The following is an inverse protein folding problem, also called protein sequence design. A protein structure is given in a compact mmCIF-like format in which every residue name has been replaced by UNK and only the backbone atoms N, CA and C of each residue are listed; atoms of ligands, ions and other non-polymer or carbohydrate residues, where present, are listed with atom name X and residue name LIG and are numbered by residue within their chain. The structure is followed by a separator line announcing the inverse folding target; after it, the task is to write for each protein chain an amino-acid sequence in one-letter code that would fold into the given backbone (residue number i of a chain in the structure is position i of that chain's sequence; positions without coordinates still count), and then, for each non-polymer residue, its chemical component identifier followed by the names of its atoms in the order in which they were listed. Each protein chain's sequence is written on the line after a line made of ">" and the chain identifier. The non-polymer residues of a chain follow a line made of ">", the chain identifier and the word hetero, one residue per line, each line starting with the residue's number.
data_IF_685131215421
#
_entry.id   IF_685131215421
#
_cell.length_a   1.000
_cell.length_b   1.000
_cell.length_c   1.000
_cell.angle_alpha   90.00
_cell.angle_beta   90.00
_cell.angle_gamma   90.00
#
_symmetry.space_group_name_H-M   'P 1'
#
loop_
_entity.id
_entity.type
_entity.pdbx_description
1 polymer ?
#
# COMPACT_ATOMS: atom_id res chain seq x y z
N UNK A 1 5.72 0.08 -18.58
CA UNK A 1 5.33 1.17 -18.24
C UNK A 1 4.96 1.49 -16.91
N UNK A 2 4.04 0.35 -16.17
CA UNK A 2 3.85 0.65 -14.79
C UNK A 2 5.51 0.45 -14.06
N UNK A 3 6.07 -0.14 -14.07
CA UNK A 3 8.15 0.38 -14.01
C UNK A 3 7.82 1.44 -13.57
N UNK A 4 7.97 2.56 -14.94
CA UNK A 4 8.73 3.80 -14.71
C UNK A 4 7.29 4.64 -14.07
N UNK A 5 6.25 4.35 -14.23
CA UNK A 5 5.27 5.05 -13.40
C UNK A 5 5.51 4.75 -11.61
N UNK A 6 5.87 3.28 -11.42
CA UNK A 6 6.55 2.94 -10.21
C UNK A 6 7.87 3.91 -9.76
N UNK A 7 8.53 4.07 -10.57
CA UNK A 7 10.08 4.34 -10.41
C UNK A 7 9.83 6.50 -9.90
N UNK A 8 9.08 6.74 -10.80
CA UNK A 8 8.35 8.20 -10.81
C UNK A 8 7.73 8.59 -9.70
N UNK A 9 6.64 7.55 -9.03
CA UNK A 9 6.07 8.08 -7.88
C UNK A 9 6.87 7.86 -6.57
N UNK A 10 8.23 6.83 -6.85
CA UNK A 10 8.76 6.48 -5.55
C UNK A 10 9.81 7.67 -5.35
N UNK A 11 10.54 8.34 -6.63
CA UNK A 11 11.00 9.08 -6.47
C UNK A 11 10.64 10.64 -6.02
N UNK A 12 9.05 10.60 -6.10
CA UNK A 12 8.37 12.14 -5.17
C UNK A 12 8.07 11.25 -3.82
N UNK A 13 8.25 10.51 -3.28
CA UNK A 13 7.38 10.28 -2.08
C UNK A 13 8.52 8.76 -1.10
N UNK A 14 9.55 8.74 -1.34
CA UNK A 14 10.74 8.06 -1.32
C UNK A 14 11.22 8.64 -0.08
N UNK A 15 11.52 9.91 -0.39
CA UNK A 15 12.62 10.68 0.89
C UNK A 15 11.92 10.82 2.35
N UNK A 16 10.44 10.58 1.65
CA UNK A 16 9.49 10.84 2.89
C UNK A 16 9.19 9.86 3.88
N UNK A 17 9.97 8.59 3.86
CA UNK A 17 9.90 6.80 4.55
C UNK A 17 8.27 6.43 3.74
N UNK A 18 8.18 6.59 2.60
CA UNK A 18 6.93 5.98 2.12
C UNK A 18 7.52 4.69 1.57
N UNK A 19 6.84 3.53 0.83
CA UNK A 19 6.34 3.31 -0.05
C UNK A 19 6.03 3.25 -1.06
N UNK A 20 6.08 2.58 -2.69
CA UNK A 20 4.48 2.65 -3.73
C UNK A 20 4.47 1.06 -4.21
N UNK A 21 3.56 0.69 -4.02
CA UNK A 21 2.90 -0.73 -3.95
C UNK A 21 1.84 -0.50 -5.55
N UNK A 22 2.17 -1.40 -6.19
CA UNK A 22 1.30 -1.99 -7.81
C UNK A 22 0.84 -2.81 -6.93
N UNK A 23 -0.36 -3.37 -7.26
CA UNK A 23 -1.22 -4.59 -6.47
C UNK A 23 -2.28 -4.91 -7.86
N UNK A 24 -2.83 -6.28 -7.41
CA UNK A 24 -3.24 -6.89 -8.76
C UNK A 24 -5.07 -6.54 -8.10
N UNK A 25 -6.11 -6.59 -8.73
CA UNK A 25 -7.73 -6.99 -8.78
C UNK A 25 -8.08 -7.56 -7.58
N UNK A 26 -6.94 -8.74 -6.85
CA UNK A 26 -7.48 -9.51 -5.88
C UNK A 26 -6.82 -8.92 -4.71
N UNK A 27 -6.53 -7.46 -4.75
CA UNK A 27 -5.80 -6.84 -3.90
C UNK A 27 -4.39 -7.14 -2.90
N UNK A 28 -3.51 -8.00 -4.04
CA UNK A 28 -2.06 -9.10 -3.76
C UNK A 28 -1.33 -7.38 -4.64
N UNK A 29 -0.28 -6.99 -3.50
CA UNK A 29 0.82 -6.32 -4.41
C UNK A 29 1.28 -7.50 -4.96
N UNK A 30 1.71 -7.16 -6.52
CA UNK A 30 2.62 -7.29 -7.23
C UNK A 30 4.09 -6.73 -7.62
N UNK A 31 4.15 -5.56 -7.54
CA UNK A 31 5.34 -4.76 -7.27
C UNK A 31 5.46 -3.71 -6.29
N UNK A 32 6.92 -3.60 -6.03
CA UNK A 32 7.35 -2.61 -4.87
C UNK A 32 8.20 -1.97 -5.48
N UNK A 33 8.15 -0.06 -4.61
CA UNK A 33 9.16 0.75 -4.20
C UNK A 33 9.63 0.79 -2.78
N UNK A 34 10.67 0.94 -2.35
CA UNK A 34 10.87 1.25 -1.06
C UNK A 34 12.04 1.02 -0.45
N UNK A 35 12.48 2.00 0.73
CA UNK A 35 14.14 2.63 0.83
C UNK A 35 14.51 1.35 1.32
N UNK A 36 15.39 0.60 1.36
CA UNK A 36 16.15 -0.66 2.07
C UNK A 36 16.64 -0.43 3.45
N UNK A 37 16.27 0.80 3.90
CA UNK A 37 16.85 1.05 5.55
C UNK A 37 14.71 0.70 5.98
N UNK A 38 13.90 0.55 5.11
CA UNK A 38 12.48 0.57 5.37
C UNK A 38 11.95 -0.89 5.37
N UNK A 39 12.72 -1.88 4.82
CA UNK A 39 12.08 -3.01 4.31
C UNK A 39 11.86 -3.76 5.62
N UNK A 40 12.35 -4.13 6.45
CA UNK A 40 12.08 -4.70 7.95
C UNK A 40 10.36 -4.33 8.57
N UNK A 41 10.69 -2.95 8.36
CA UNK A 41 9.28 -2.29 8.65
C UNK A 41 7.88 -3.02 7.90
N UNK A 42 8.11 -2.41 6.21
CA UNK A 42 7.18 -3.08 5.25
C UNK A 42 7.08 -4.30 5.53
N UNK A 43 8.16 -5.07 5.54
CA UNK A 43 7.79 -6.29 5.70
C UNK A 43 7.05 -7.12 6.62
N UNK A 44 7.30 -6.34 7.89
CA UNK A 44 6.55 -6.76 8.91
C UNK A 44 5.03 -6.40 8.98
N UNK A 45 4.91 -5.31 8.73
CA UNK A 45 3.32 -4.95 7.77
C UNK A 45 2.69 -5.19 7.04
N UNK A 46 3.37 -6.26 6.57
CA UNK A 46 3.41 -6.98 4.90
C UNK A 46 2.54 -6.48 3.60
N UNK A 47 3.10 -5.19 3.99
CA UNK A 47 3.34 -4.00 2.45
C UNK A 47 4.52 -4.66 1.75
N UNK A 48 4.69 -5.67 0.85
CA UNK A 48 5.18 -6.41 0.39
C UNK A 48 4.54 -7.41 -0.42
N UNK A 49 4.92 -7.71 -1.62
CA UNK A 49 4.54 -8.29 -2.82
C UNK A 49 4.10 -10.00 -2.12
N UNK A 50 2.96 -10.32 -2.67
CA UNK A 50 2.65 -11.75 -2.31
C UNK A 50 1.19 -11.36 -0.87
N UNK A 51 1.54 -10.58 0.07
CA UNK A 51 0.22 -9.94 0.83
C UNK A 51 -0.63 -9.98 0.34
N UNK A 52 -2.00 -10.02 0.96
CA UNK A 52 -3.08 -10.30 0.61
C UNK A 52 -4.41 -8.95 1.70
N UNK A 53 -4.38 -7.98 0.89
CA UNK A 53 -4.81 -6.76 1.38
C UNK A 53 -6.50 -6.73 0.97
N UNK A 54 -7.01 -7.21 0.11
CA UNK A 54 -8.72 -7.52 0.00
C UNK A 54 -9.14 -6.82 1.40
N UNK A 55 -10.16 -6.13 1.28
CA UNK A 55 -10.82 -5.48 1.98
C UNK A 55 -12.00 -6.62 3.04
N UNK A 56 -12.38 -7.62 2.24
CA UNK A 56 -12.54 -8.83 2.90
C UNK A 56 -11.80 -9.53 4.13
N UNK A 57 -10.43 -9.22 3.76
CA UNK A 57 -9.43 -10.08 4.03
C UNK A 57 -8.91 -8.87 5.52
N UNK A 58 -8.40 -8.00 5.09
CA UNK A 58 -7.65 -7.05 6.03
C UNK A 58 -8.52 -5.67 7.03
N UNK A 59 -9.97 -5.84 5.99
CA UNK A 59 -10.83 -4.61 6.84
C UNK A 59 -10.42 -3.59 5.41
N UNK A 60 -11.43 -2.15 6.11
CA UNK A 60 -10.70 -1.27 5.39
C UNK A 60 -9.64 -0.86 5.33
N UNK A 61 -9.08 -0.64 4.43
CA UNK A 61 -7.75 -0.41 4.20
C UNK A 61 -7.64 0.24 2.90
N UNK A 62 -6.25 0.30 2.20
CA UNK A 62 -6.10 1.53 1.54
C UNK A 62 -6.41 0.84 0.06
N UNK A 63 -5.49 -0.41 0.03
CA UNK A 63 -5.49 -1.25 -1.36
C UNK A 63 -6.66 -2.43 -1.67
N UNK A 64 -7.33 -2.95 -1.03
CA UNK A 64 -8.67 -3.01 -0.67
C UNK A 64 -9.99 -2.84 -1.36
N UNK A 65 -9.91 -1.27 -0.63
CA UNK A 65 -11.11 -0.53 -0.42
C UNK A 65 -10.95 0.05 -1.81
N UNK A 66 -9.87 0.58 -2.53
CA UNK A 66 -9.61 1.06 -3.36
C UNK A 66 -10.24 0.60 -4.93
N UNK A 67 -10.15 -0.97 -4.38
CA UNK A 67 -10.26 -1.74 -6.30
C UNK A 67 -11.68 -2.02 -5.82
N UNK A 68 -12.28 -2.20 -4.74
CA UNK A 68 -13.87 -1.99 -4.22
C UNK A 68 -14.56 -0.43 -5.01
N UNK A 69 -14.13 0.74 -4.48
CA UNK A 69 -14.70 1.51 -4.50
C UNK A 69 -14.61 2.15 -5.76
N UNK A 70 -13.77 1.48 -6.97
CA UNK A 70 -13.35 1.68 -8.19
C UNK A 70 -13.00 3.47 -8.31
N UNK A 71 -12.53 4.02 -7.23
CA UNK A 71 -11.83 5.21 -7.43
C UNK A 71 -10.85 5.34 -6.61
N UNK A 72 -9.67 6.79 -6.29
CA UNK A 72 -8.98 6.83 -5.59
C UNK A 72 -9.60 6.85 -4.08
N UNK A 73 -8.67 6.55 -3.31
CA UNK A 73 -9.10 6.48 -2.03
C UNK A 73 -8.10 7.08 -1.14
N UNK A 74 -7.98 7.62 0.31
CA UNK A 74 -7.26 7.89 1.56
C UNK A 74 -7.80 7.37 2.77
N UNK A 75 -7.32 6.38 3.28
CA UNK A 75 -7.57 5.46 4.52
C UNK A 75 -6.21 6.21 5.20
N UNK A 76 -6.36 7.00 6.39
CA UNK A 76 -5.55 7.17 7.20
C UNK A 76 -5.61 6.59 8.82
N UNK A 77 -5.02 6.30 9.48
CA UNK A 77 -4.46 6.04 10.75
C UNK A 77 -5.32 4.95 11.57
N UNK A 78 -6.52 5.63 12.06
CA UNK A 78 -7.90 5.00 12.67
C UNK A 78 -9.20 4.91 12.06
N UNK A 79 -8.57 5.30 10.18
CA UNK A 79 -9.74 4.94 9.75
C UNK A 79 -9.95 3.14 9.06
N UNK A 80 -7.79 2.83 9.50
CA UNK A 80 -8.17 1.24 9.22
C UNK A 80 -9.16 0.86 10.10
N UNK A 81 -9.64 -1.04 9.47
CA UNK A 81 -10.58 -1.19 10.14
C UNK A 81 -9.31 -2.24 11.10
N UNK A 82 -7.91 -2.29 10.80
CA UNK A 82 -7.54 -3.09 12.58
C UNK A 82 -6.60 -2.28 12.60
N UNK A 83 -6.60 -1.73 14.16
CA UNK A 83 -5.81 -1.31 15.02
C UNK A 83 -3.82 -1.24 14.59
N UNK A 84 -3.46 -2.64 14.16
CA UNK A 84 -2.29 -3.05 13.85
C UNK A 84 -2.02 -1.82 12.49
N UNK A 85 -2.80 -1.40 12.09
CA UNK A 85 -2.72 -1.11 11.09
C UNK A 85 -2.53 0.74 11.11
N UNK A 86 -2.88 1.03 12.44
CA UNK A 86 -2.97 2.57 13.13
C UNK A 86 -1.70 3.07 12.79
N UNK A 87 -0.20 2.64 12.49
CA UNK A 87 0.79 4.13 11.97
C UNK A 87 0.74 4.24 10.67
N UNK A 88 -0.02 3.87 8.97
CA UNK A 88 -0.25 3.65 8.37
C UNK A 88 -1.14 4.89 7.89
N UNK A 89 -0.69 5.57 7.17
CA UNK A 89 -1.42 6.63 5.94
C UNK A 89 -1.47 5.68 4.58
N UNK A 90 -2.47 5.34 3.95
CA UNK A 90 -2.12 5.12 2.91
C UNK A 90 -3.45 5.83 1.85
N UNK A 91 -2.54 6.31 0.43
CA UNK A 91 -3.30 7.14 -0.89
C UNK A 91 -2.99 5.95 -1.62
N UNK A 92 -4.42 5.11 -2.89
CA UNK A 92 -4.59 4.51 -3.48
C UNK A 92 -5.27 4.73 -4.55
N UNK A 93 -5.10 4.72 -6.03
CA UNK A 93 -5.37 5.02 -6.86
C UNK A 93 -5.60 4.38 -8.75
#
# INVERSE_FOLDING_TARGET
>A
AAEASLDQLFSAVGAAGCCVLLADSDGVPVERRGEAGDDATFEDWGLWPGALWSEATEGTNGIGTCVIERRPVTVHRDQHFFARNGALGCMAA
#
